data_IF_120663117820
#
_entry.id   IF_120663117820
#
_cell.length_a   1.000
_cell.length_b   1.000
_cell.length_c   1.000
_cell.angle_alpha   90.00
_cell.angle_beta   90.00
_cell.angle_gamma   90.00
#
_symmetry.space_group_name_H-M   'P 1'
#
loop_
_entity.id
_entity.type
_entity.pdbx_description
1 polymer ?
#
# COMPACT_ATOMS: atom_id res chain seq x y z
N UNK A 1 -4.30 8.60 6.66
CA UNK A 1 -3.87 10.05 6.89
C UNK A 1 -2.49 9.67 7.73
N UNK A 2 -1.69 10.58 7.47
CA UNK A 2 -0.36 10.37 8.75
C UNK A 2 -1.17 10.96 10.23
N UNK A 3 -0.51 11.07 11.22
CA UNK A 3 -1.29 11.87 12.50
C UNK A 3 -1.03 13.22 12.24
N UNK A 4 -2.33 13.75 12.53
CA UNK A 4 -2.11 15.42 12.50
C UNK A 4 -2.74 15.99 13.43
N UNK A 5 -3.06 15.07 14.76
CA UNK A 5 -3.23 15.87 15.83
C UNK A 5 -2.48 16.49 16.22
N UNK A 6 -2.61 17.40 17.24
CA UNK A 6 -1.95 18.26 18.32
C UNK A 6 -2.01 17.97 19.68
N UNK A 7 -0.12 17.76 20.16
CA UNK A 7 -1.00 17.52 21.68
C UNK A 7 -2.29 17.60 22.72
N UNK A 8 -2.29 18.79 22.36
CA UNK A 8 -3.95 19.13 22.94
C UNK A 8 -5.00 18.26 22.59
N UNK A 9 -5.02 17.76 21.50
CA UNK A 9 -6.32 17.12 21.16
C UNK A 9 -5.54 15.77 21.95
N UNK A 10 -4.76 15.13 22.02
CA UNK A 10 -4.22 13.87 22.86
C UNK A 10 -4.96 14.38 24.16
N UNK A 11 -4.59 15.30 24.81
CA UNK A 11 -5.21 16.08 26.30
C UNK A 11 -7.01 15.62 25.79
N UNK A 12 -7.56 16.32 25.40
CA UNK A 12 -9.18 15.57 25.22
C UNK A 12 -9.76 14.83 25.17
N UNK A 13 -8.55 13.69 24.20
CA UNK A 13 -8.96 12.46 23.82
C UNK A 13 -8.90 11.54 25.72
N UNK A 14 -7.87 11.71 26.06
CA UNK A 14 -7.40 11.29 27.04
C UNK A 14 -8.98 11.47 28.20
N UNK A 15 -9.46 13.17 28.35
CA UNK A 15 -10.25 13.54 29.15
C UNK A 15 -11.51 12.83 28.79
N UNK A 16 -11.70 12.49 27.74
CA UNK A 16 -13.04 11.93 26.85
C UNK A 16 -13.10 10.30 27.61
N UNK A 17 -11.68 9.63 27.44
CA UNK A 17 -11.81 8.22 28.13
C UNK A 17 -11.90 8.06 29.36
N UNK A 18 -11.27 9.16 30.57
CA UNK A 18 -11.85 9.52 31.92
C UNK A 18 -13.11 9.35 31.58
N UNK A 19 -13.56 10.49 31.19
CA UNK A 19 -15.28 10.91 31.04
C UNK A 19 -16.25 9.37 31.25
N UNK A 20 -15.68 8.75 30.40
CA UNK A 20 -16.54 8.02 30.16
C UNK A 20 -16.05 6.36 30.84
N UNK A 21 -15.00 6.49 30.96
CA UNK A 21 -14.18 5.02 31.93
C UNK A 21 -14.32 3.76 30.75
N UNK A 22 -13.20 4.66 29.76
CA UNK A 22 -13.01 3.51 29.01
C UNK A 22 -11.89 2.34 29.55
N UNK A 23 -11.40 1.18 29.29
CA UNK A 23 -10.84 0.46 29.71
C UNK A 23 -9.88 -0.23 28.60
N UNK A 24 -10.53 0.03 27.52
CA UNK A 24 -9.35 -0.03 26.18
C UNK A 24 -9.87 0.40 24.86
N UNK A 25 -8.65 0.15 23.96
CA UNK A 25 -9.04 0.99 22.82
C UNK A 25 -8.51 0.35 21.94
N UNK A 26 -9.22 -0.12 20.89
CA UNK A 26 -8.77 -0.73 19.77
C UNK A 26 -8.51 -0.25 18.61
N UNK A 27 -7.26 0.19 17.87
CA UNK A 27 -7.23 1.35 16.98
C UNK A 27 -6.93 0.23 15.70
N UNK A 28 -7.64 0.32 14.35
CA UNK A 28 -7.63 -0.68 13.18
C UNK A 28 -7.58 0.42 12.14
N UNK A 29 -6.42 0.14 11.71
CA UNK A 29 -5.74 1.36 10.37
C UNK A 29 -4.31 0.70 9.67
N UNK A 30 -3.98 1.91 8.77
CA UNK A 30 -2.56 1.81 9.19
C UNK A 30 -1.58 2.49 9.71
N UNK A 31 -0.29 3.33 8.81
CA UNK A 31 0.74 3.71 9.55
C UNK A 31 0.09 4.61 10.01
N UNK A 32 -1.24 6.21 9.95
CA UNK A 32 -1.19 6.53 10.44
C UNK A 32 -2.44 6.70 11.50
N UNK A 33 -2.83 5.52 11.78
CA UNK A 33 -3.52 4.95 12.83
C UNK A 33 -2.50 4.57 13.80
N UNK A 34 -1.33 3.76 13.43
CA UNK A 34 -0.77 3.35 14.65
C UNK A 34 0.15 4.79 14.93
N UNK A 35 0.67 5.69 14.44
CA UNK A 35 0.87 6.97 14.65
C UNK A 35 -0.37 7.44 16.15
N UNK A 36 -1.41 7.25 15.84
CA UNK A 36 -2.09 8.14 16.49
C UNK A 36 -2.20 7.06 18.00
N UNK A 37 -2.19 6.20 17.64
CA UNK A 37 -2.58 4.49 18.83
C UNK A 37 -1.43 4.84 19.21
N UNK A 38 -0.06 5.09 19.06
CA UNK A 38 0.56 5.19 19.73
C UNK A 38 1.03 6.76 20.48
N UNK A 39 0.71 7.19 20.25
CA UNK A 39 0.89 8.60 20.88
C UNK A 39 -0.59 8.85 21.76
N UNK A 40 -1.47 8.17 21.82
CA UNK A 40 -2.51 8.36 22.44
C UNK A 40 -2.44 7.54 23.63
N UNK A 41 -1.53 6.29 23.58
CA UNK A 41 -0.89 4.77 24.48
C UNK A 41 0.06 6.21 25.01
N UNK A 42 0.94 6.74 24.80
CA UNK A 42 1.94 7.66 25.56
C UNK A 42 0.99 8.42 26.08
N UNK A 43 0.17 9.30 25.86
CA UNK A 43 -0.65 10.54 26.92
C UNK A 43 -1.27 9.71 28.10
N UNK A 44 -1.93 9.17 27.28
CA UNK A 44 -2.35 8.18 28.58
C UNK A 44 -1.93 7.65 29.74
N UNK A 45 -0.71 7.05 29.23
CA UNK A 45 0.69 6.49 30.02
C UNK A 45 1.20 7.88 30.99
N UNK A 46 1.42 8.78 30.82
CA UNK A 46 1.67 10.29 30.75
C UNK A 46 0.99 10.80 31.82
N UNK A 47 -0.34 10.78 31.66
CA UNK A 47 -1.55 10.92 32.83
C UNK A 47 -2.31 10.00 33.69
N UNK A 48 -1.25 8.70 33.72
CA UNK A 48 -1.28 7.63 34.95
C UNK A 48 -2.64 6.83 34.48
N UNK A 49 -3.34 7.08 33.49
CA UNK A 49 -4.07 6.10 33.44
C UNK A 49 -4.16 4.47 33.13
N UNK A 50 -4.74 3.76 33.47
CA UNK A 50 -4.88 2.60 33.12
C UNK A 50 -5.74 2.14 32.17
N UNK A 51 -5.26 2.48 31.08
CA UNK A 51 -6.00 2.59 29.46
C UNK A 51 -4.98 1.51 28.65
N UNK A 52 -5.72 0.04 28.31
CA UNK A 52 -5.08 -0.61 27.40
C UNK A 52 -5.72 0.19 25.62
N UNK A 53 -4.02 -0.20 25.11
CA UNK A 53 -4.33 0.30 24.17
C UNK A 53 -3.76 -0.55 22.74
N UNK A 54 -4.20 -1.00 21.75
CA UNK A 54 -3.55 -1.96 20.72
C UNK A 54 -3.99 -1.45 19.13
N UNK A 55 -3.16 -1.91 18.40
CA UNK A 55 -2.98 -1.54 16.98
C UNK A 55 -3.32 -2.75 16.45
N UNK A 56 -4.27 -2.85 15.33
CA UNK A 56 -5.06 -3.75 14.75
C UNK A 56 -4.38 -3.28 13.16
N UNK A 57 -3.99 -3.99 12.48
CA UNK A 57 -3.17 -3.37 11.27
C UNK A 57 -3.91 -3.70 9.88
N UNK A 58 -4.22 -2.74 9.07
CA UNK A 58 -4.84 -2.69 7.88
C UNK A 58 -4.43 -1.94 6.95
N UNK A 59 -3.96 -2.22 5.99
CA UNK A 59 -3.37 -1.44 4.73
C UNK A 59 -3.58 -2.31 3.78
N UNK A 60 -3.70 -1.78 2.53
CA UNK A 60 -3.44 -1.97 1.43
C UNK A 60 -1.81 -2.12 0.56
N UNK A 61 -1.45 -1.42 1.15
CA UNK A 61 -0.02 -0.52 0.94
C UNK A 61 1.13 -1.21 1.54
N UNK A 62 0.84 -1.99 2.01
CA UNK A 62 1.75 -3.45 2.69
C UNK A 62 2.92 -2.51 3.12
N UNK A 63 2.51 -1.33 3.65
CA UNK A 63 3.91 -0.34 4.36
C UNK A 63 3.92 -0.17 5.11
N UNK A 64 3.35 -1.14 6.61
CA UNK A 64 3.85 -0.96 7.50
C UNK A 64 5.19 -2.14 8.12
N UNK A 65 6.03 -1.23 8.81
CA UNK A 65 7.02 -1.89 9.55
C UNK A 65 7.06 -3.07 10.32
N UNK A 66 7.73 -4.11 10.71
CA UNK A 66 7.89 -5.12 11.55
C UNK A 66 6.93 -6.20 10.84
N UNK A 67 5.86 -6.29 10.25
CA UNK A 67 4.64 -7.16 10.30
C UNK A 67 5.25 -8.16 8.68
N UNK A 68 5.05 -9.33 8.33
CA UNK A 68 5.36 -9.65 7.15
C UNK A 68 4.38 -8.77 5.84
N UNK A 69 3.23 -8.82 6.11
CA UNK A 69 1.86 -8.22 5.53
C UNK A 69 0.91 -7.64 5.88
N UNK A 70 0.42 -6.77 6.16
CA UNK A 70 -1.17 -6.31 6.83
C UNK A 70 -2.28 -6.85 5.90
N UNK A 71 -3.51 -7.13 6.59
CA UNK A 71 -5.17 -7.38 5.99
C UNK A 71 -5.26 -6.15 5.04
N UNK A 72 -5.47 -6.26 3.61
CA UNK A 72 -6.04 -5.84 2.86
C UNK A 72 -4.97 -5.62 1.46
N UNK A 73 -3.71 -6.03 1.52
CA UNK A 73 -3.07 -6.27 0.86
C UNK A 73 -3.17 -7.22 -0.14
N UNK A 74 -3.48 -8.56 0.40
CA UNK A 74 -3.33 -9.63 -0.32
C UNK A 74 -4.85 -9.56 -1.27
N UNK A 75 -5.52 -8.78 -0.97
CA UNK A 75 -6.83 -8.88 -1.78
C UNK A 75 -6.39 -7.81 -2.65
N UNK A 76 -6.03 -6.52 -2.58
CA UNK A 76 -5.22 -5.42 -3.51
C UNK A 76 -4.51 -6.22 -4.70
N UNK A 77 -3.16 -7.15 -3.65
CA UNK A 77 -2.38 -7.92 -4.88
C UNK A 77 -2.89 -8.44 -5.77
N UNK A 78 -3.99 -9.38 -5.39
CA UNK A 78 -4.77 -10.13 -6.32
C UNK A 78 -5.59 -9.58 -7.25
N UNK A 79 -6.32 -8.40 -6.83
CA UNK A 79 -7.14 -7.58 -8.03
C UNK A 79 -6.00 -6.61 -9.19
N UNK A 80 -4.55 -6.54 -8.59
CA UNK A 80 -3.82 -6.28 -9.67
C UNK A 80 -3.21 -6.90 -10.19
N UNK A 81 -2.68 -7.82 -9.93
CA UNK A 81 -2.41 -9.40 -10.55
C UNK A 81 -3.78 -9.44 -11.65
N UNK A 82 -4.87 -9.98 -11.11
CA UNK A 82 -5.67 -10.59 -12.14
C UNK A 82 -5.91 -8.92 -13.50
N UNK A 83 -6.13 -8.12 -12.76
CA UNK A 83 -6.41 -6.65 -14.20
C UNK A 83 -5.15 -6.66 -14.99
N UNK A 84 -3.73 -6.84 -14.48
CA UNK A 84 -2.63 -6.40 -15.43
C UNK A 84 -2.83 -7.93 -16.30
N UNK A 85 -2.73 -9.24 -15.89
CA UNK A 85 -3.18 -10.73 -16.90
C UNK A 85 -4.34 -9.77 -18.14
N UNK A 86 -5.46 -9.42 -17.26
CA UNK A 86 -6.39 -9.17 -18.85
C UNK A 86 -5.98 -8.12 -19.45
N UNK A 87 -5.19 -7.04 -18.81
CA UNK A 87 -4.79 -6.05 -19.20
C UNK A 87 -3.76 -6.63 -20.72
N UNK A 88 -2.57 -7.26 -20.27
CA UNK A 88 -1.54 -8.14 -20.96
C UNK A 88 -2.32 -9.12 -22.11
N UNK A 89 -3.51 -9.62 -22.24
CA UNK A 89 -4.49 -10.29 -23.04
C UNK A 89 -5.13 -9.50 -24.04
N UNK A 90 -5.43 -8.33 -23.67
CA UNK A 90 -6.02 -7.17 -24.34
C UNK A 90 -5.17 -6.48 -24.85
N UNK A 91 -3.90 -6.03 -24.88
CA UNK A 91 -2.62 -5.96 -25.44
C UNK A 91 -2.46 -6.43 -27.00
N UNK A 92 -2.44 -7.89 -26.18
CA UNK A 92 -1.86 -9.12 -27.27
C UNK A 92 -2.67 -8.89 -28.31
N UNK A 93 -4.01 -8.64 -28.46
CA UNK A 93 -5.17 -9.03 -29.22
C UNK A 93 -5.36 -7.72 -30.02
N UNK A 94 -5.34 -6.39 -29.31
CA UNK A 94 -5.46 -4.81 -29.92
C UNK A 94 -4.77 -4.24 -30.51
N UNK A 95 -5.03 -3.47 -31.54
CA UNK A 95 -3.76 -2.49 -31.87
C UNK A 95 -3.57 -1.38 -31.00
N UNK A 96 -3.25 -1.83 -29.59
CA UNK A 96 -3.34 -0.12 -28.85
C UNK A 96 -1.25 -0.80 -28.17
N UNK A 97 -0.65 -0.20 -28.23
CA UNK A 97 0.97 0.08 -28.33
C UNK A 97 1.33 -0.20 -27.13
N UNK A 98 0.82 0.87 -26.11
CA UNK A 98 1.02 0.45 -24.79
C UNK A 98 0.24 1.12 -23.67
N UNK A 99 -0.30 0.00 -22.66
CA UNK A 99 -0.89 0.57 -21.75
C UNK A 99 -0.30 0.64 -20.44
N UNK A 100 -0.22 1.40 -19.76
CA UNK A 100 0.03 1.95 -18.70
C UNK A 100 -0.78 1.93 -17.37
N UNK A 101 -0.65 0.83 -16.42
CA UNK A 101 -1.61 0.27 -15.06
C UNK A 101 -0.85 1.20 -13.92
N UNK A 102 -1.55 2.38 -13.71
CA UNK A 102 -1.13 2.83 -12.65
C UNK A 102 -1.56 2.15 -11.20
N UNK A 103 -0.76 2.12 -10.02
CA UNK A 103 -1.35 1.22 -9.04
C UNK A 103 -1.27 2.48 -7.59
N UNK A 104 -2.35 2.23 -6.74
CA UNK A 104 -1.94 2.85 -5.62
C UNK A 104 -0.65 2.20 -4.62
N UNK A 105 -0.38 2.72 -4.05
CA UNK A 105 0.89 2.61 -2.71
C UNK A 105 1.61 3.78 -2.59
N UNK A 106 1.24 4.84 -2.37
CA UNK A 106 2.04 5.76 -2.63
C UNK A 106 3.62 5.70 -2.64
N UNK A 107 4.54 5.87 -1.35
CA UNK A 107 5.87 5.57 -1.23
C UNK A 107 6.30 4.38 -0.75
N UNK A 108 5.10 2.96 -0.96
CA UNK A 108 5.56 2.05 -0.96
C UNK A 108 5.34 0.42 -2.33
N UNK A 109 5.95 0.26 -2.96
CA UNK A 109 5.88 -0.21 -4.11
C UNK A 109 5.47 -1.82 -4.60
N UNK A 110 5.02 -2.18 -3.10
CA UNK A 110 4.32 -3.29 -3.05
C UNK A 110 3.15 -3.65 -3.61
N UNK A 111 1.62 -2.60 -4.14
CA UNK A 111 0.83 -2.78 -4.72
C UNK A 111 1.58 -3.26 -6.31
N UNK A 112 2.48 -2.32 -6.48
CA UNK A 112 2.69 -2.13 -7.79
C UNK A 112 3.84 -3.58 -8.45
N UNK A 113 4.37 -4.05 -7.72
CA UNK A 113 4.92 -5.28 -7.53
C UNK A 113 4.52 -7.00 -7.79
N UNK A 114 3.08 -6.67 -7.11
CA UNK A 114 2.20 -7.62 -7.24
C UNK A 114 1.34 -8.07 -9.00
N UNK A 115 2.23 -7.07 -9.70
CA UNK A 115 1.91 -7.36 -10.87
C UNK A 115 2.99 -8.40 -11.61
N UNK A 116 3.86 -8.28 -11.18
CA UNK A 116 4.89 -9.41 -11.50
C UNK A 116 4.09 -11.14 -11.28
N UNK A 117 3.08 -11.38 -10.61
CA UNK A 117 2.71 -12.39 -10.17
C UNK A 117 1.84 -13.45 -11.00
N UNK A 118 1.36 -12.62 -12.31
CA UNK A 118 0.78 -12.65 -13.17
C UNK A 118 1.66 -13.93 -14.62
N UNK A 119 3.33 -13.65 -14.06
CA UNK A 119 4.25 -14.37 -15.21
C UNK A 119 3.93 -15.75 -14.55
N UNK A 120 3.13 -16.71 -16.07
CA UNK A 120 3.01 -18.16 -15.78
C UNK A 120 1.80 -18.49 -16.50
N UNK A 121 1.28 -19.18 -17.20
CA UNK A 121 0.01 -20.32 -17.55
C UNK A 121 -0.04 -19.33 -18.76
N UNK A 122 0.54 -19.19 -19.62
CA UNK A 122 0.68 -18.32 -21.07
C UNK A 122 0.82 -16.93 -20.66
N UNK A 123 0.90 -16.53 -19.67
CA UNK A 123 0.97 -14.93 -19.71
C UNK A 123 2.34 -14.47 -19.67
N UNK A 124 2.87 -13.34 -20.17
CA UNK A 124 4.69 -13.53 -19.48
C UNK A 124 4.60 -12.28 -18.38
N UNK A 125 3.57 -11.71 -18.28
CA UNK A 125 3.49 -10.58 -16.96
C UNK A 125 3.45 -9.31 -18.12
N UNK A 126 3.27 -8.38 -17.04
CA UNK A 126 3.84 -6.82 -17.26
C UNK A 126 5.58 -6.92 -17.88
N UNK A 127 5.36 -6.16 -19.10
CA UNK A 127 6.66 -5.66 -19.29
C UNK A 127 7.67 -5.06 -18.48
N UNK A 128 7.19 -3.79 -17.66
CA UNK A 128 8.20 -3.38 -17.74
C UNK A 128 7.24 -2.88 -15.87
N UNK A 129 7.83 -2.85 -14.92
CA UNK A 129 7.14 -2.30 -13.26
C UNK A 129 7.99 -0.83 -12.96
N UNK A 130 7.51 -0.11 -12.68
CA UNK A 130 8.57 1.00 -11.97
C UNK A 130 7.66 1.16 -10.43
N UNK A 131 8.69 1.19 -9.53
CA UNK A 131 8.73 1.40 -8.19
C UNK A 131 9.09 2.73 -7.80
N UNK A 132 8.33 3.24 -6.78
CA UNK A 132 8.79 4.45 -6.32
C UNK A 132 9.66 4.94 -5.26
N UNK A 133 10.29 3.41 -4.81
CA UNK A 133 11.75 3.28 -3.62
C UNK A 133 12.83 3.20 -4.79
N UNK A 134 12.51 3.52 -6.34
CA UNK A 134 13.86 4.03 -7.39
C UNK A 134 13.51 5.18 -8.13
N UNK A 135 14.68 6.00 -8.05
CA UNK A 135 14.17 7.48 -8.46
C UNK A 135 14.36 6.76 -10.44
N UNK A 136 12.94 7.43 -10.81
CA UNK A 136 12.34 7.67 -12.18
C UNK A 136 12.84 8.58 -13.02
N UNK A 137 13.41 7.81 -14.45
CA UNK A 137 13.85 8.71 -15.52
C UNK A 137 13.01 8.73 -16.86
N UNK A 138 12.06 9.83 -17.05
CA UNK A 138 11.74 9.52 -17.94
C UNK A 138 12.54 9.46 -19.26
N UNK A 139 13.96 9.72 -19.57
CA UNK A 139 14.69 9.43 -20.16
C UNK A 139 14.90 8.09 -20.58
N UNK A 140 15.04 7.50 -19.46
CA UNK A 140 15.24 5.95 -19.67
C UNK A 140 14.43 4.80 -20.01
N UNK A 141 12.78 5.53 -19.11
CA UNK A 141 11.49 4.99 -19.85
C UNK A 141 11.32 5.15 -21.13
N UNK A 142 11.33 6.26 -21.73
CA UNK A 142 11.29 6.14 -23.23
C UNK A 142 12.13 5.17 -23.86
N UNK A 143 13.08 5.26 -23.01
CA UNK A 143 14.41 4.42 -24.09
C UNK A 143 13.60 2.54 -23.69
N UNK A 144 13.63 2.32 -22.65
CA UNK A 144 12.89 1.43 -22.68
C UNK A 144 12.17 0.30 -23.26
N UNK A 145 10.78 1.44 -23.11
CA UNK A 145 9.68 1.22 -24.21
C UNK A 145 9.79 1.37 -25.73
N UNK A 146 10.69 2.18 -26.18
CA UNK A 146 11.32 2.01 -27.42
C UNK A 146 12.24 0.97 -27.73
N UNK A 147 12.68 0.04 -27.08
CA UNK A 147 13.51 -0.76 -26.96
C UNK A 147 12.45 -2.50 -27.31
N UNK A 148 11.38 -1.96 -26.44
CA UNK A 148 10.55 -3.30 -26.33
C UNK A 148 10.11 -3.35 -27.52
N UNK A 149 9.77 -2.04 -28.03
CA UNK A 149 8.56 -1.71 -28.95
C UNK A 149 8.67 -2.67 -30.58
N UNK A 150 10.56 -2.78 -30.59
CA UNK A 150 11.05 -3.10 -31.58
C UNK A 150 10.77 -4.63 -31.81
N UNK A 151 10.84 -5.32 -30.61
CA UNK A 151 10.40 -6.55 -30.29
C UNK A 151 9.14 -7.15 -30.33
N UNK A 152 8.14 -6.36 -29.41
CA UNK A 152 6.65 -6.57 -29.74
C UNK A 152 5.86 -5.85 -30.15
N UNK A 153 4.59 -5.59 -30.77
CA UNK A 153 3.15 -5.10 -31.17
C UNK A 153 2.71 -4.47 -29.54
N UNK A 154 2.91 -4.54 -28.39
CA UNK A 154 2.06 -4.25 -27.49
C UNK A 154 2.99 -4.39 -25.93
N UNK A 155 3.00 -3.62 -24.96
CA UNK A 155 3.68 -3.66 -24.29
C UNK A 155 2.58 -3.21 -23.11
N UNK A 156 2.42 -3.81 -21.54
CA UNK A 156 2.14 -3.73 -20.39
C UNK A 156 3.00 -3.00 -19.17
N UNK A 157 2.86 -1.70 -19.13
CA UNK A 157 3.82 -1.27 -17.86
C UNK A 157 2.72 -1.01 -16.41
N UNK A 158 3.38 -1.35 -15.70
CA UNK A 158 3.01 -1.08 -14.48
C UNK A 158 3.86 -0.04 -13.77
N UNK A 159 2.99 0.89 -13.02
CA UNK A 159 3.58 2.00 -12.32
C UNK A 159 2.75 2.37 -11.24
N UNK A 160 3.78 2.90 -9.95
CA UNK A 160 3.05 3.58 -8.76
C UNK A 160 2.69 4.90 -8.93
N UNK A 161 1.73 5.37 -8.05
CA UNK A 161 1.15 6.88 -7.92
C UNK A 161 2.03 7.57 -7.77
N UNK A 162 3.30 6.81 -6.69
CA UNK A 162 3.90 7.31 -6.14
C UNK A 162 5.49 7.48 -6.69
N UNK A 163 5.86 7.33 -7.97
CA UNK A 163 6.60 7.51 -8.51
C UNK A 163 7.77 8.70 -8.14
N UNK A 164 8.84 9.04 -8.09
CA UNK A 164 9.83 10.50 -7.70
C UNK A 164 11.01 10.40 -8.87
N UNK A 165 11.64 11.51 -9.01
CA UNK A 165 12.21 11.88 -10.28
C UNK A 165 13.42 12.18 -8.98
N UNK A 166 14.88 11.60 -9.07
CA UNK A 166 15.88 11.42 -8.74
C UNK A 166 16.34 13.05 -7.76
N UNK A 167 15.87 14.29 -8.07
CA UNK A 167 15.48 15.02 -7.14
C UNK A 167 14.48 15.04 -6.11
N UNK A 168 13.59 14.14 -6.05
CA UNK A 168 12.55 13.53 -4.93
C UNK A 168 11.25 14.27 -5.26
N UNK A 169 11.44 14.56 -6.61
CA UNK A 169 10.19 15.54 -7.16
C UNK A 169 8.96 14.59 -7.49
N UNK A 170 7.48 14.43 -7.38
CA UNK A 170 6.74 13.81 -8.15
C UNK A 170 6.85 13.88 -9.47
N UNK A 171 6.77 12.87 -9.83
CA UNK A 171 6.92 12.59 -11.75
C UNK A 171 5.66 13.32 -12.65
N UNK A 172 4.22 13.18 -11.51
CA UNK A 172 3.43 14.40 -11.87
C UNK A 172 3.30 15.10 -10.82
N UNK A 173 2.71 16.31 -11.61
CA UNK A 173 2.20 17.36 -10.54
C UNK A 173 0.89 16.52 -9.84
N UNK A 174 0.98 16.95 -8.26
CA UNK A 174 -0.25 16.74 -7.14
C UNK A 174 -0.95 17.39 -8.13
N UNK A 175 -2.71 16.78 -7.93
CA UNK A 175 -3.65 17.24 -8.39
C UNK A 175 -4.13 18.44 -7.59
N UNK A 176 -3.96 18.20 -6.29
CA UNK A 176 -4.01 19.07 -4.93
C UNK A 176 -3.63 18.57 -3.77
N UNK A 177 -3.37 19.54 -2.98
CA UNK A 177 -3.21 19.68 -1.26
C UNK A 177 -4.37 20.02 -0.53
N UNK A 178 -4.66 19.69 0.06
CA UNK A 178 -5.75 19.77 1.28
C UNK A 178 -4.42 19.87 2.71
N UNK A 179 -4.61 20.76 2.97
CA UNK A 179 -3.60 21.03 4.78
C UNK A 179 -2.30 20.21 4.27
N UNK A 180 -2.04 19.44 4.70
CA UNK A 180 -0.62 18.53 4.48
C UNK A 180 -1.13 17.15 3.67
N UNK A 181 -2.28 17.10 3.25
CA UNK A 181 -2.25 15.61 2.12
C UNK A 181 -2.03 16.55 0.78
N UNK A 182 -1.33 15.81 0.15
CA UNK A 182 -0.75 15.29 -1.00
C UNK A 182 -1.75 14.30 -1.90
N UNK A 183 -2.71 15.18 -2.93
CA UNK A 183 -3.30 13.41 -3.69
C UNK A 183 -2.33 13.32 -4.66
N UNK A 184 -2.11 12.47 -5.32
CA UNK A 184 -0.76 12.25 -6.35
C UNK A 184 -1.32 12.84 -7.97
N UNK A 185 -0.71 12.90 -8.79
CA UNK A 185 -1.44 13.46 -9.80
C UNK A 185 -1.63 11.77 -10.78
N UNK A 186 -1.81 12.14 -12.07
CA UNK A 186 -2.29 10.73 -12.85
C UNK A 186 -0.66 10.82 -13.62
N UNK A 187 -0.05 9.47 -12.81
CA UNK A 187 1.09 9.03 -13.29
C UNK A 187 0.86 8.39 -14.56
N UNK A 188 0.00 7.62 -14.67
CA UNK A 188 -0.54 6.71 -16.12
C UNK A 188 -0.80 7.69 -16.88
N UNK A 189 -1.28 8.72 -17.03
CA UNK A 189 -1.63 9.36 -17.65
C UNK A 189 -0.93 10.20 -18.73
N UNK A 190 -0.12 11.14 -17.35
CA UNK A 190 1.19 11.86 -17.76
C UNK A 190 2.37 10.67 -18.69
N UNK A 191 2.44 9.78 -18.24
CA UNK A 191 3.31 9.12 -19.16
C UNK A 191 3.29 7.94 -20.02
N UNK A 192 1.93 7.86 -20.16
CA UNK A 192 0.94 7.83 -21.60
C UNK A 192 1.06 8.99 -22.82
N UNK A 193 1.01 9.91 -22.34
CA UNK A 193 1.20 11.15 -23.58
C UNK A 193 2.44 11.65 -23.51
N UNK A 194 3.21 11.45 -22.87
CA UNK A 194 4.93 11.25 -23.07
C UNK A 194 5.24 10.42 -23.78
N UNK A 195 4.82 8.87 -24.46
CA UNK A 195 4.82 8.21 -24.93
C UNK A 195 4.14 8.42 -26.26
N UNK A 196 2.96 8.95 -26.13
CA UNK A 196 2.26 9.37 -27.34
C UNK A 196 2.98 10.80 -28.46
N UNK A 197 3.60 11.83 -27.43
CA UNK A 197 4.16 12.96 -28.00
C UNK A 197 5.47 12.82 -28.35
N UNK A 198 6.18 11.66 -27.32
CA UNK A 198 7.73 11.69 -28.12
C UNK A 198 8.18 10.59 -29.06
N UNK A 199 7.06 9.32 -28.67
CA UNK A 199 7.66 8.04 -29.34
C UNK A 199 6.41 8.15 -31.02
N UNK A 200 5.03 8.42 -31.16
CA UNK A 200 4.72 8.28 -31.28
C UNK A 200 3.67 7.18 -31.54
N UNK A 201 3.52 6.25 -30.88
CA UNK A 201 2.45 5.28 -30.67
C UNK A 201 1.88 5.61 -29.51
N UNK A 202 0.56 4.54 -30.22
CA UNK A 202 -1.26 4.62 -29.31
C UNK A 202 -0.73 4.36 -27.95
N UNK A 203 -1.08 4.83 -26.70
CA UNK A 203 -0.54 4.83 -25.50
C UNK A 203 -1.96 5.55 -24.65
N UNK A 204 -2.08 4.29 -23.72
CA UNK A 204 -3.21 4.90 -22.84
C UNK A 204 -2.70 4.56 -21.35
N UNK A 205 -3.68 4.81 -20.13
CA UNK A 205 -3.30 4.37 -18.80
C UNK A 205 -5.13 3.72 -18.53
N UNK A 206 -4.61 2.80 -17.09
CA UNK A 206 -5.36 2.33 -16.71
C UNK A 206 -5.53 3.00 -14.53
N UNK A 207 -6.20 3.53 -14.53
CA UNK A 207 -6.02 3.67 -12.94
C UNK A 207 -7.74 3.17 -12.20
N UNK A 208 -6.65 2.12 -11.22
CA UNK A 208 -7.99 1.17 -10.47
C UNK A 208 -9.04 1.89 -9.65
N UNK A 209 -7.79 2.69 -9.26
CA UNK A 209 -8.23 3.85 -8.27
C UNK A 209 -9.48 2.93 -6.45
N UNK A 210 -10.35 3.41 -6.48
CA UNK A 210 -11.28 2.46 -5.33
C UNK A 210 -11.50 1.46 -5.95
N UNK A 211 -11.55 0.95 -7.23
CA UNK A 211 -11.69 -0.48 -7.42
C UNK A 211 -10.76 -1.42 -7.37
N UNK A 212 -9.50 -1.01 -6.66
CA UNK A 212 -8.89 -1.79 -7.03
C UNK A 212 -8.72 -2.39 -4.97
N UNK A 213 -9.23 -1.38 -4.35
CA UNK A 213 -8.84 -1.60 -2.97
C UNK A 213 -10.42 -2.60 -2.16
N UNK A 214 -11.69 -1.81 -3.29
CA UNK A 214 -13.08 -2.15 -2.75
C UNK A 214 -13.70 -3.25 -3.82
N UNK A 215 -12.65 -4.29 -4.54
CA UNK A 215 -13.27 -5.33 -5.54
C UNK A 215 -13.44 -6.88 -4.35
N UNK A 216 -15.15 -6.78 -4.46
CA UNK A 216 -15.41 -7.93 -4.00
C UNK A 216 -14.88 -9.24 -4.26
N UNK A 217 -14.76 -9.34 -5.73
CA UNK A 217 -14.38 -10.51 -6.92
C UNK A 217 -13.06 -11.05 -6.66
N UNK A 218 -12.01 -10.00 -6.08
CA UNK A 218 -10.73 -10.26 -5.78
C UNK A 218 -10.29 -10.21 -4.68
N UNK A 219 -11.46 -10.55 -3.79
CA UNK A 219 -11.01 -10.75 -2.20
C UNK A 219 -10.63 -11.95 -1.96
N UNK A 220 -9.71 -11.79 -1.21
CA UNK A 220 -8.83 -12.85 -0.54
C UNK A 220 -9.44 -13.80 0.51
N UNK A 221 -9.32 -15.19 0.70
CA UNK A 221 -9.99 -15.59 1.69
C UNK A 221 -9.30 -15.61 2.58
N UNK A 222 -8.11 -15.27 2.32
CA UNK A 222 -6.79 -15.60 3.57
C UNK A 222 -6.69 -14.33 4.10
N UNK A 223 -6.93 -13.24 2.73
CA UNK A 223 -6.29 -12.15 3.15
C UNK A 223 -7.81 -11.92 4.93
N UNK A 224 -8.73 -12.32 4.58
CA UNK A 224 -9.88 -12.02 5.41
C UNK A 224 -10.20 -12.73 6.16
N UNK A 225 -9.49 -14.29 6.55
CA UNK A 225 -9.56 -14.48 7.54
C UNK A 225 -8.51 -14.24 8.68
N UNK A 226 -7.00 -13.55 8.05
CA UNK A 226 -6.34 -13.06 8.54
C UNK A 226 -6.57 -11.78 9.45
N UNK A 227 -7.62 -11.11 8.81
CA UNK A 227 -8.03 -9.88 9.26
C UNK A 227 -8.93 -10.31 10.38
N UNK A 228 -9.64 -11.32 10.45
CA UNK A 228 -10.24 -12.05 11.61
C UNK A 228 -9.66 -12.17 12.74
N UNK A 229 -8.47 -12.78 12.53
CA UNK A 229 -7.12 -13.43 13.34
C UNK A 229 -6.43 -12.14 13.93
N UNK A 230 -6.16 -11.37 13.40
CA UNK A 230 -5.35 -9.54 13.56
C UNK A 230 -6.54 -9.32 14.91
N UNK A 231 -7.86 -9.18 14.76
CA UNK A 231 -8.83 -8.45 15.29
C UNK A 231 -9.30 -9.75 16.81
N UNK A 232 -9.29 -10.77 16.64
CA UNK A 232 -9.25 -11.85 17.63
C UNK A 232 -7.93 -11.82 18.80
N UNK A 233 -6.30 -11.92 18.53
CA UNK A 233 -5.72 -11.61 19.16
C UNK A 233 -5.67 -9.76 19.66
N UNK A 234 -6.10 -8.80 18.72
CA UNK A 234 -5.74 -7.76 19.60
C UNK A 234 -6.91 -7.69 20.93
N UNK A 235 -8.43 -8.36 20.70
CA UNK A 235 -9.29 -8.94 21.55
C UNK A 235 -8.48 -9.29 22.72
N UNK A 236 -8.04 -10.87 22.43
CA UNK A 236 -7.19 -11.45 23.44
C UNK A 236 -6.14 -10.75 24.26
N UNK A 237 -5.41 -9.94 24.00
CA UNK A 237 -4.01 -9.37 24.35
C UNK A 237 -4.61 -7.89 25.40
N UNK A 238 -5.65 -7.38 24.93
CA UNK A 238 -6.25 -7.01 25.89
C UNK A 238 -6.72 -7.14 27.23
N UNK A 239 -7.53 -8.53 26.97
CA UNK A 239 -7.85 -9.22 28.14
C UNK A 239 -6.93 -9.77 29.38
N UNK A 240 -5.50 -9.83 28.41
CA UNK A 240 -4.19 -10.42 28.94
C UNK A 240 -3.55 -9.54 30.01
N UNK A 241 -4.07 -7.75 29.40
CA UNK A 241 -3.40 -7.24 30.50
C UNK A 241 -2.72 -6.14 29.07
N UNK A 242 -2.12 -6.50 27.90
CA UNK A 242 -1.15 -6.07 27.32
C UNK A 242 -1.69 -4.82 26.83
N UNK A 243 -0.88 -3.95 26.44
CA UNK A 243 -0.74 -2.21 25.71
C UNK A 243 0.55 -2.00 25.48
N UNK A 244 0.03 -0.69 24.23
CA UNK A 244 1.13 0.12 23.71
C UNK A 244 1.91 -1.30 22.43
N UNK A 245 1.16 -1.92 22.15
CA UNK A 245 1.19 -2.79 21.22
C UNK A 245 0.38 -3.35 19.72
N UNK A 246 0.91 -3.30 19.06
CA UNK A 246 0.26 -3.97 17.70
C UNK A 246 0.11 -5.33 16.93
N UNK A 247 -0.54 -5.75 16.44
CA UNK A 247 -0.53 -7.58 15.88
C UNK A 247 0.07 -7.33 14.54
N UNK A 248 0.58 -8.33 14.42
CA UNK A 248 1.59 -8.15 13.31
C UNK A 248 1.45 -9.79 13.37
N UNK A 249 1.97 -10.33 11.50
CA UNK A 249 2.11 -11.72 10.99
C UNK A 249 3.83 -11.71 10.88
N UNK A 250 4.23 -12.92 11.54
CA UNK A 250 5.40 -13.53 10.64
C UNK A 250 4.88 -14.44 9.87
N UNK A 251 5.90 -14.31 8.50
CA UNK A 251 5.37 -15.56 7.82
C UNK A 251 6.40 -17.02 8.27
N UNK A 252 5.46 -17.95 8.46
CA UNK A 252 6.24 -19.24 9.04
C UNK A 252 6.56 -20.31 7.62
N UNK A 253 5.92 -20.59 6.92
CA UNK A 253 6.20 -21.07 5.80
C UNK A 253 5.32 -20.68 4.31
N UNK A 254 6.30 -21.11 3.12
CA UNK A 254 5.27 -20.65 1.89
C UNK A 254 4.42 -21.84 1.20
N UNK A 255 4.96 -22.67 1.70
CA UNK A 255 4.26 -23.97 1.32
C UNK A 255 4.21 -25.61 2.15
N UNK A 256 3.17 -25.39 2.97
CA UNK A 256 1.77 -24.94 2.94
C UNK A 256 1.63 -23.46 3.43
N UNK A 257 1.30 -22.65 2.77
CA UNK A 257 1.56 -21.09 3.32
C UNK A 257 0.97 -20.90 4.87
N UNK A 258 1.90 -20.52 5.77
CA UNK A 258 1.28 -20.10 7.14
C UNK A 258 2.07 -18.84 7.83
N UNK A 259 1.28 -18.35 8.45
CA UNK A 259 1.13 -17.35 9.37
C UNK A 259 1.44 -17.50 10.90
N UNK A 260 2.01 -16.96 11.54
CA UNK A 260 2.10 -16.90 13.32
C UNK A 260 1.89 -15.55 13.53
N UNK A 261 1.21 -14.93 14.26
CA UNK A 261 0.67 -13.72 14.66
C UNK A 261 1.80 -13.40 16.11
N UNK A 262 1.75 -12.10 16.14
CA UNK A 262 2.61 -12.07 17.50
C UNK A 262 1.93 -10.34 17.53
N UNK A 263 2.76 -9.91 19.37
CA UNK A 263 2.52 -8.53 19.36
C UNK A 263 4.07 -7.98 19.68
N UNK A 264 4.04 -6.53 18.61
CA UNK A 264 5.14 -6.07 18.66
C UNK A 264 4.82 -4.65 18.97
N UNK A 265 6.15 -3.79 19.97
CA UNK A 265 5.67 -2.59 20.40
C UNK A 265 5.30 -1.92 19.41
N UNK A 266 4.18 -0.98 19.73
CA UNK A 266 4.02 0.29 18.78
C UNK A 266 5.06 1.26 18.37
N UNK A 267 5.61 1.57 19.16
CA UNK A 267 6.51 2.13 18.79
C UNK A 267 8.10 2.28 18.39
N UNK A 268 7.64 0.63 17.55
CA UNK A 268 8.51 -0.12 16.64
C UNK A 268 7.63 0.25 15.46
N UNK A 269 6.81 0.73 15.12
CA UNK A 269 6.07 0.58 14.11
C UNK A 269 5.74 2.13 13.62
N UNK A 270 5.96 2.87 14.19
CA UNK A 270 5.09 4.24 14.42
C UNK A 270 6.67 4.98 13.70
N UNK A 271 5.98 5.84 12.79
CA UNK A 271 6.87 6.80 11.57
C UNK A 271 7.71 6.00 10.67
N UNK A 272 7.82 4.57 10.93
CA UNK A 272 8.64 3.95 9.80
C UNK A 272 7.94 3.63 8.55
N UNK A 273 8.10 3.10 7.78
CA UNK A 273 7.63 2.89 6.60
C UNK A 273 8.61 1.16 5.62
N UNK A 274 8.11 0.36 5.64
CA UNK A 274 8.41 -0.81 4.75
C UNK A 274 8.26 -0.88 3.65
N UNK A 275 9.38 -0.91 2.71
CA UNK A 275 9.78 -0.36 1.40
C UNK A 275 9.97 -1.90 0.42
N UNK A 276 9.51 -1.89 -0.30
CA UNK A 276 10.30 -3.07 -1.79
C UNK A 276 11.75 -2.80 -1.65
N UNK A 277 12.39 -3.86 -1.14
CA UNK A 277 13.46 -4.36 -0.97
C UNK A 277 14.60 -3.61 -2.48
N UNK A 278 15.50 -3.75 -2.66
CA UNK A 278 16.36 -3.39 -3.72
C UNK A 278 17.10 -4.47 -4.47
N UNK A 279 16.89 -5.77 -3.75
CA UNK A 279 17.10 -6.92 -4.27
C UNK A 279 16.60 -8.27 -4.68
#
# INVERSE_FOLDING_TARGET
SRDRLREAEYQKMAEVIRKYNIDCILCNGGNGTMDTCGKLYQECARQGMDVRVIGIPKTMDNDMAVTDHAPGYGSAARYIAVSTRELCMDVASMPIHVVILETSGRNAGWVAASSALVAGNGCTGPDLIYLPERAFSEEKFLQDVSALLTQKKGLVVVVSEGLCREDGQPVAEPSFTIGRDVYFGDVGGYLAGLVQKKLGYKARAEKPGLLGRASICCQSIVDRDEAIIAGEIACRAVLEGETGKMVAFRRVSDEPYRIGPFLVSIQGVMLTEKKVPNE
#
